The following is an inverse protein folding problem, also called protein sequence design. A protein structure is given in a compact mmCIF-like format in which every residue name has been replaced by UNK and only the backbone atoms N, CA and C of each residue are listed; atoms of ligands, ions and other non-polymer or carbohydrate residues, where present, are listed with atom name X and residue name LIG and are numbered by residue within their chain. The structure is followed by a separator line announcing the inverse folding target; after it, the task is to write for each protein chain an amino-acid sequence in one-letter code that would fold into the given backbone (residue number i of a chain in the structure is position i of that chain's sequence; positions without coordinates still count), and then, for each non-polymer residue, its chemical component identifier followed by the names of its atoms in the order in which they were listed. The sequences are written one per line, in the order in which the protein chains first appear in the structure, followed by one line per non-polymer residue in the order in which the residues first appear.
data_IF_927294166990
#
_entry.id   IF_927294166990
#
_cell.length_a   1.000
_cell.length_b   1.000
_cell.length_c   1.000
_cell.angle_alpha   90.00
_cell.angle_beta   90.00
_cell.angle_gamma   90.00
#
_symmetry.space_group_name_H-M   'P 1'
#
loop_
_entity.id
_entity.type
_entity.pdbx_description
1 polymer ?
#
# COMPACT_ATOMS: atom_id res chain seq x y z
N UNK A 1 11.64 -40.16 -30.89
CA UNK A 1 10.82 -39.52 -29.59
C UNK A 1 9.48 -39.38 -29.84
N UNK A 2 8.63 -40.42 -29.29
CA UNK A 2 7.60 -41.40 -28.80
C UNK A 2 6.56 -39.85 -28.17
N UNK A 3 5.47 -39.20 -28.97
CA UNK A 3 4.63 -38.61 -28.88
C UNK A 3 3.70 -39.05 -27.93
N UNK A 4 3.92 -38.54 -26.40
CA UNK A 4 2.49 -39.35 -25.40
C UNK A 4 1.37 -38.67 -25.72
N UNK A 5 0.45 -39.12 -25.90
CA UNK A 5 -1.05 -39.09 -26.28
C UNK A 5 -1.46 -38.84 -24.64
N UNK A 6 -1.77 -37.87 -24.49
CA UNK A 6 -2.54 -37.00 -23.34
C UNK A 6 -2.22 -35.97 -22.66
N UNK A 7 -1.07 -35.43 -22.91
CA UNK A 7 -0.27 -34.28 -22.42
C UNK A 7 -1.59 -32.89 -23.17
N UNK A 8 -2.36 -31.98 -21.78
CA UNK A 8 -2.51 -31.11 -22.35
C UNK A 8 -1.99 -29.76 -22.57
N UNK A 9 -2.14 -29.40 -23.76
CA UNK A 9 -1.17 -28.06 -24.00
C UNK A 9 -1.81 -26.53 -24.23
N UNK A 10 -1.28 -25.79 -23.57
CA UNK A 10 -1.81 -24.19 -23.39
C UNK A 10 -1.48 -23.16 -24.53
N UNK A 11 -1.70 -23.02 -24.73
CA UNK A 11 -1.30 -22.28 -26.47
C UNK A 11 -1.74 -20.58 -25.51
N UNK A 12 -1.13 -19.36 -25.80
CA UNK A 12 -1.15 -18.43 -26.18
C UNK A 12 -0.87 -17.35 -27.57
N UNK A 13 -1.58 -16.15 -27.20
CA UNK A 13 -1.28 -15.55 -28.52
C UNK A 13 0.14 -15.64 -29.28
N UNK A 14 1.42 -16.44 -29.01
CA UNK A 14 2.08 -16.15 -29.66
C UNK A 14 2.28 -17.54 -30.15
N UNK A 15 2.29 -18.51 -30.61
CA UNK A 15 1.70 -19.44 -31.06
C UNK A 15 2.77 -20.77 -30.00
N UNK A 16 3.69 -20.41 -29.23
CA UNK A 16 4.48 -20.93 -28.45
C UNK A 16 3.37 -22.02 -27.34
N UNK A 17 4.20 -23.35 -27.30
CA UNK A 17 2.63 -24.39 -26.82
C UNK A 17 3.89 -24.69 -25.31
N UNK A 18 3.63 -24.87 -24.45
CA UNK A 18 4.33 -25.94 -23.52
C UNK A 18 2.69 -26.54 -22.66
N UNK A 19 3.11 -27.97 -22.08
CA UNK A 19 2.41 -28.75 -20.87
C UNK A 19 2.42 -27.95 -20.24
N UNK A 20 0.80 -28.24 -19.37
CA UNK A 20 0.81 -27.85 -18.34
C UNK A 20 1.56 -27.77 -16.96
N UNK A 21 2.15 -28.83 -17.20
CA UNK A 21 3.05 -28.95 -16.31
C UNK A 21 4.22 -27.57 -15.96
N UNK A 22 4.29 -27.49 -17.10
CA UNK A 22 5.84 -26.75 -17.69
C UNK A 22 5.04 -25.27 -17.38
N UNK A 23 3.73 -25.03 -17.58
CA UNK A 23 3.35 -23.36 -17.27
C UNK A 23 3.14 -23.51 -15.84
N UNK A 24 2.76 -24.48 -15.27
CA UNK A 24 2.15 -24.20 -13.67
C UNK A 24 3.60 -23.71 -12.83
N UNK A 25 4.96 -24.62 -12.99
CA UNK A 25 6.01 -25.07 -12.27
C UNK A 25 6.56 -22.76 -13.12
N UNK A 26 6.64 -22.90 -14.02
CA UNK A 26 7.38 -21.23 -14.44
C UNK A 26 6.56 -19.88 -13.89
N UNK A 27 4.94 -20.24 -14.01
CA UNK A 27 3.81 -19.70 -13.36
C UNK A 27 4.58 -19.55 -11.87
N UNK A 28 4.39 -20.55 -10.79
CA UNK A 28 4.22 -20.95 -9.56
C UNK A 28 5.89 -20.25 -9.11
N UNK A 29 6.92 -20.01 -9.95
CA UNK A 29 8.18 -19.57 -9.90
C UNK A 29 7.88 -18.34 -10.13
N UNK A 30 7.50 -17.98 -10.95
CA UNK A 30 7.65 -16.08 -11.06
C UNK A 30 6.67 -15.34 -10.41
N UNK A 31 5.79 -15.88 -9.67
CA UNK A 31 4.70 -14.97 -8.71
C UNK A 31 5.65 -15.46 -7.50
N UNK A 32 6.11 -16.72 -7.24
CA UNK A 32 7.07 -16.68 -6.32
C UNK A 32 8.00 -15.47 -5.70
N UNK A 33 8.62 -14.99 -7.11
CA UNK A 33 9.91 -14.22 -6.95
C UNK A 33 9.17 -13.24 -7.35
N UNK A 34 8.31 -12.57 -6.64
CA UNK A 34 7.17 -11.31 -6.67
C UNK A 34 7.13 -10.44 -8.24
N UNK A 35 7.89 -11.28 -9.34
CA UNK A 35 7.95 -10.71 -10.38
C UNK A 35 6.90 -10.84 -11.53
N UNK A 36 5.47 -9.99 -11.11
CA UNK A 36 4.19 -10.56 -11.45
C UNK A 36 4.07 -9.74 -12.21
N UNK A 37 4.37 -8.29 -12.57
CA UNK A 37 4.08 -7.12 -13.84
C UNK A 37 4.74 -7.30 -14.72
N UNK A 38 5.32 -8.68 -15.44
CA UNK A 38 6.16 -8.86 -16.57
C UNK A 38 5.94 -10.17 -16.49
N UNK A 39 5.14 -10.72 -16.80
CA UNK A 39 4.86 -12.51 -17.16
C UNK A 39 4.65 -12.30 -18.13
N UNK A 40 5.81 -12.59 -19.06
CA UNK A 40 5.92 -13.03 -20.23
C UNK A 40 6.10 -14.82 -21.03
N UNK A 41 5.59 -14.77 -22.09
CA UNK A 41 5.88 -16.30 -22.73
C UNK A 41 7.13 -16.41 -22.04
N UNK A 42 7.41 -18.29 -21.75
CA UNK A 42 8.18 -18.74 -21.47
C UNK A 42 9.69 -18.77 -22.79
N UNK A 43 9.25 -18.72 -23.86
CA UNK A 43 9.61 -18.83 -25.18
C UNK A 43 10.92 -18.39 -25.28
N UNK A 44 12.11 -18.30 -25.87
CA UNK A 44 13.64 -17.47 -25.90
C UNK A 44 12.96 -16.00 -26.94
N UNK A 45 13.09 -15.17 -26.23
CA UNK A 45 13.22 -13.79 -27.20
C UNK A 45 11.51 -13.38 -27.41
N UNK A 46 10.65 -13.93 -26.56
CA UNK A 46 9.16 -13.58 -26.37
C UNK A 46 8.81 -12.85 -25.62
N UNK A 47 7.99 -11.62 -26.28
CA UNK A 47 7.57 -10.85 -25.28
C UNK A 47 6.62 -10.80 -25.14
N UNK A 48 5.48 -11.62 -25.30
CA UNK A 48 4.47 -11.94 -25.33
C UNK A 48 3.68 -12.06 -23.99
N UNK A 49 2.67 -11.20 -23.04
CA UNK A 49 2.31 -10.94 -22.03
C UNK A 49 1.55 -12.33 -22.04
N UNK A 50 1.58 -13.07 -20.78
CA UNK A 50 1.07 -14.02 -20.33
C UNK A 50 -0.69 -13.24 -19.61
N UNK A 51 -1.81 -14.14 -20.52
CA UNK A 51 -3.26 -13.20 -19.94
C UNK A 51 -3.97 -13.79 -18.44
N UNK A 52 -4.56 -13.26 -17.59
CA UNK A 52 -4.99 -13.18 -16.44
C UNK A 52 -5.23 -14.79 -16.25
N UNK A 53 -6.37 -15.17 -17.45
CA UNK A 53 -7.12 -16.45 -17.67
C UNK A 53 -5.97 -17.60 -17.54
N UNK A 54 -5.28 -17.19 -18.26
CA UNK A 54 -3.78 -18.61 -18.48
C UNK A 54 -3.55 -18.25 -17.03
N UNK A 55 -3.09 -17.56 -16.20
CA UNK A 55 -2.49 -17.73 -15.08
C UNK A 55 -3.94 -18.30 -14.32
N UNK A 56 -4.50 -17.85 -13.78
CA UNK A 56 -5.79 -19.00 -13.22
C UNK A 56 -6.33 -20.11 -13.21
N UNK A 57 -5.88 -20.59 -14.47
CA UNK A 57 -6.10 -21.87 -14.89
C UNK A 57 -4.59 -23.09 -14.83
N UNK A 58 -3.69 -22.16 -14.86
CA UNK A 58 -2.60 -22.91 -14.98
C UNK A 58 -1.96 -23.39 -13.38
N UNK A 59 -2.13 -22.37 -12.24
CA UNK A 59 -1.71 -22.73 -10.69
C UNK A 59 -2.84 -22.82 -9.86
N UNK A 60 -2.91 -23.39 -9.03
CA UNK A 60 -3.47 -23.34 -7.34
C UNK A 60 -3.99 -21.91 -7.04
N UNK A 61 -4.94 -21.90 -6.47
CA UNK A 61 -5.88 -21.07 -6.23
C UNK A 61 -4.97 -20.22 -4.56
N UNK A 62 -4.21 -20.42 -4.35
CA UNK A 62 -3.31 -19.93 -3.29
C UNK A 62 -2.17 -19.09 -4.31
N UNK A 63 -1.40 -19.26 -5.01
CA UNK A 63 -0.93 -18.73 -6.32
C UNK A 63 -1.64 -17.50 -6.85
N UNK A 64 -2.67 -18.19 -7.71
CA UNK A 64 -3.80 -17.53 -8.81
C UNK A 64 -4.34 -15.84 -7.37
N UNK A 65 -3.97 -16.31 -6.12
CA UNK A 65 -4.98 -14.85 -4.87
C UNK A 65 -3.40 -14.38 -5.20
N UNK A 66 -1.96 -14.84 -4.78
CA UNK A 66 -0.91 -13.95 -4.82
C UNK A 66 -0.78 -13.20 -6.23
N UNK A 67 -1.09 -13.85 -6.89
CA UNK A 67 -0.80 -13.19 -8.15
C UNK A 67 -1.71 -11.74 -8.22
N UNK A 68 -2.72 -11.95 -8.24
CA UNK A 68 -4.03 -10.76 -7.96
C UNK A 68 -3.08 -9.89 -6.97
N UNK A 69 -2.87 -10.18 -5.88
CA UNK A 69 -2.22 -9.19 -4.98
C UNK A 69 -1.24 -8.31 -5.57
N UNK A 70 -0.67 -9.15 -6.15
CA UNK A 70 0.62 -8.01 -6.77
C UNK A 70 0.10 -7.38 -7.58
N UNK A 71 -0.80 -7.81 -8.93
CA UNK A 71 -1.62 -6.86 -9.75
C UNK A 71 -1.91 -6.02 -9.42
N UNK A 72 -3.15 -5.81 -8.41
CA UNK A 72 -3.81 -4.78 -7.38
C UNK A 72 -2.82 -4.15 -6.90
N UNK A 73 -1.41 -4.67 -6.08
CA UNK A 73 -0.76 -3.79 -5.73
C UNK A 73 0.34 -2.76 -6.68
N UNK A 74 0.68 -3.57 -7.90
CA UNK A 74 1.34 -2.56 -8.89
C UNK A 74 0.20 -1.18 -9.24
N UNK A 75 -1.35 -1.82 -10.15
CA UNK A 75 -2.03 -0.92 -10.50
C UNK A 75 -2.31 0.57 -9.03
N UNK A 76 -2.27 0.05 -7.71
CA UNK A 76 -2.06 1.44 -6.65
C UNK A 76 -0.94 2.14 -6.63
N UNK A 77 0.11 1.37 -6.62
CA UNK A 77 1.21 2.06 -6.35
C UNK A 77 2.11 3.07 -7.25
N UNK A 78 1.56 2.45 -8.80
CA UNK A 78 1.41 3.39 -9.84
C UNK A 78 0.62 4.18 -10.32
N UNK A 79 -0.69 4.68 -9.55
CA UNK A 79 -1.82 5.69 -9.94
C UNK A 79 -2.09 6.24 -8.52
N UNK A 80 -1.37 7.50 -8.86
CA UNK A 80 -1.91 8.86 -8.20
C UNK A 80 -2.80 8.95 -7.69
N UNK A 81 -4.04 8.56 -8.04
CA UNK A 81 -5.14 8.58 -7.65
C UNK A 81 -6.02 7.39 -6.91
N UNK A 82 -4.54 6.53 -6.49
CA UNK A 82 -4.97 5.64 -5.58
C UNK A 82 -4.07 5.71 -3.94
N UNK A 83 -4.29 5.10 -3.23
CA UNK A 83 -3.91 5.20 -1.90
C UNK A 83 -4.02 4.46 -1.05
N UNK A 84 -2.81 2.88 -0.41
CA UNK A 84 -3.31 2.00 0.18
C UNK A 84 -3.45 3.00 1.62
N UNK A 85 -4.38 1.88 2.38
CA UNK A 85 -4.50 2.67 3.68
C UNK A 85 -2.77 2.46 4.68
N UNK A 86 -2.78 3.58 5.33
CA UNK A 86 -1.36 3.27 5.70
C UNK A 86 -1.90 2.16 7.13
N UNK A 87 -2.90 1.91 7.92
CA UNK A 87 -2.58 0.80 8.80
C UNK A 87 -2.38 -0.41 8.65
N UNK A 88 -1.52 -1.05 9.93
CA UNK A 88 -1.07 -2.25 9.52
C UNK A 88 -2.32 -3.12 8.94
N UNK A 89 -2.22 -4.51 8.88
CA UNK A 89 -2.33 -5.18 8.20
C UNK A 89 -4.09 -4.86 7.38
N UNK A 90 -3.94 -3.52 7.07
CA UNK A 90 -5.11 -3.13 6.13
C UNK A 90 -4.94 -2.98 4.91
N UNK A 91 -5.10 -4.09 3.98
CA UNK A 91 -4.92 -4.32 2.97
C UNK A 91 -6.19 -3.71 1.12
N UNK A 92 -6.53 -2.30 2.25
CA UNK A 92 -8.03 -1.46 1.18
C UNK A 92 -7.04 -0.24 0.39
N UNK A 93 -6.96 -0.33 -0.35
CA UNK A 93 -6.55 1.19 -1.31
C UNK A 93 -8.11 2.10 -1.20
N UNK A 94 -7.98 3.32 -0.80
CA UNK A 94 -8.75 4.70 -1.21
C UNK A 94 -8.30 5.35 -2.70
N UNK A 95 -9.56 6.08 -3.09
CA UNK A 95 -9.63 6.47 -4.36
C UNK A 95 -9.61 8.08 -3.63
N UNK A 96 -8.69 8.89 -4.19
CA UNK A 96 -8.55 10.06 -4.07
C UNK A 96 -10.04 11.42 -4.11
N UNK A 97 -10.27 11.67 -3.37
CA UNK A 97 -11.44 12.64 -3.19
C UNK A 97 -11.64 13.47 -4.55
N UNK A 98 -10.36 13.98 -5.19
CA UNK A 98 -10.62 15.13 -5.96
C UNK A 98 -10.27 14.48 -7.60
N UNK A 99 -11.14 13.26 -7.31
CA UNK A 99 -11.15 13.33 -9.23
C UNK A 99 -12.16 13.50 -9.81
N UNK A 100 -13.95 13.98 -9.17
CA UNK A 100 -14.36 14.51 -8.98
C UNK A 100 -14.80 16.56 -9.40
N UNK A 101 -13.93 17.22 -8.85
CA UNK A 101 -14.39 18.66 -8.82
C UNK A 101 -12.96 19.44 -8.97
N UNK A 102 -13.92 20.39 -9.89
CA UNK A 102 -12.88 21.30 -10.73
C UNK A 102 -12.07 21.82 -10.04
N UNK A 103 -10.84 21.96 -10.34
CA UNK A 103 -9.75 22.71 -9.76
C UNK A 103 -10.26 23.97 -9.00
N UNK A 104 -10.47 24.94 -7.98
CA UNK A 104 -10.41 25.45 -7.44
C UNK A 104 -9.06 25.93 -6.49
N UNK A 105 -8.43 26.74 -6.96
CA UNK A 105 -6.99 27.03 -6.79
C UNK A 105 -6.80 27.28 -5.17
N UNK A 106 -7.82 27.75 -4.29
CA UNK A 106 -8.29 27.49 -2.85
C UNK A 106 -7.89 26.53 -1.79
N UNK A 107 -8.00 25.15 -2.60
CA UNK A 107 -7.99 24.13 -1.62
C UNK A 107 -6.77 23.40 -1.58
N UNK A 108 -5.87 24.32 -1.34
CA UNK A 108 -4.51 23.94 -1.06
C UNK A 108 -4.02 23.90 0.41
N UNK A 109 -4.61 25.32 1.06
CA UNK A 109 -4.93 25.26 2.67
C UNK A 109 -4.95 24.61 3.78
N UNK A 110 -6.19 23.38 2.91
CA UNK A 110 -6.24 22.14 3.67
C UNK A 110 -5.94 21.12 3.76
N UNK A 111 -5.81 20.26 4.26
CA UNK A 111 -5.40 18.68 3.75
C UNK A 111 -6.54 17.77 4.17
N UNK A 112 -6.53 17.16 3.23
CA UNK A 112 -7.83 16.26 2.79
C UNK A 112 -7.49 14.62 3.85
N UNK A 113 -8.42 14.91 4.63
CA UNK A 113 -8.58 13.35 5.26
C UNK A 113 -9.66 12.30 4.68
N UNK A 114 -9.26 11.15 4.54
CA UNK A 114 -10.29 9.86 3.72
C UNK A 114 -10.38 8.69 4.80
N UNK A 115 -11.84 8.45 4.57
CA UNK A 115 -11.89 6.98 5.25
C UNK A 115 -11.57 5.73 4.20
N UNK A 116 -10.91 4.76 4.76
CA UNK A 116 -11.10 3.39 4.22
C UNK A 116 -12.17 2.62 4.72
N UNK A 117 -12.54 1.66 3.85
CA UNK A 117 -14.01 0.73 3.99
C UNK A 117 -13.93 -0.02 5.96
N UNK A 118 -12.20 -0.17 6.21
CA UNK A 118 -12.98 -0.52 7.78
C UNK A 118 -12.68 0.51 8.41
N UNK A 119 -12.77 1.99 8.46
CA UNK A 119 -13.01 2.83 9.47
C UNK A 119 -11.55 3.61 9.61
N UNK A 120 -10.59 3.46 9.22
CA UNK A 120 -9.09 3.87 9.30
C UNK A 120 -9.25 5.27 8.97
N UNK A 121 -9.16 6.57 9.67
CA UNK A 121 -9.28 7.77 8.94
C UNK A 121 -7.85 8.18 9.03
N UNK A 122 -7.14 8.64 7.84
CA UNK A 122 -6.33 9.37 7.90
C UNK A 122 -6.24 10.25 6.68
N UNK A 123 -4.95 11.29 6.80
CA UNK A 123 -4.80 12.20 5.57
C UNK A 123 -4.19 11.87 4.15
N UNK A 124 -5.02 12.18 3.33
CA UNK A 124 -5.02 11.53 1.86
C UNK A 124 -3.17 11.89 1.39
N UNK A 125 -2.78 13.53 1.78
CA UNK A 125 -1.42 13.86 1.37
C UNK A 125 -0.04 13.10 2.20
N UNK A 126 -0.12 13.20 3.62
CA UNK A 126 1.18 12.78 4.39
C UNK A 126 0.65 11.30 4.44
N UNK A 127 -0.16 10.63 4.61
CA UNK A 127 -0.97 9.35 5.41
C UNK A 127 -0.19 9.28 6.58
N UNK A 128 -0.46 10.28 7.42
CA UNK A 128 -0.77 10.35 9.01
C UNK A 128 -2.03 10.39 9.33
N UNK A 129 -2.04 10.67 10.60
CA UNK A 129 -3.74 11.15 11.33
C UNK A 129 -4.50 12.17 10.31
N UNK A 130 -6.07 11.62 10.63
CA UNK A 130 -6.49 12.94 9.86
C UNK A 130 -6.65 14.06 10.81
N UNK A 131 -5.90 15.45 9.99
CA UNK A 131 -5.21 16.42 11.14
C UNK A 131 -6.24 17.63 10.09
N UNK A 132 -7.40 17.59 9.49
CA UNK A 132 -8.11 18.88 9.48
C UNK A 132 -8.74 19.32 10.87
N UNK A 133 -8.75 20.27 10.32
CA UNK A 133 -8.15 21.83 9.39
C UNK A 133 -6.59 22.26 9.57
N UNK A 134 -5.66 21.57 10.04
CA UNK A 134 -4.80 21.89 9.78
C UNK A 134 -3.91 21.77 8.58
N UNK A 135 -3.39 22.31 7.60
CA UNK A 135 -2.23 21.44 6.29
C UNK A 135 -1.39 20.73 7.25
N UNK A 136 -0.65 19.84 6.41
CA UNK A 136 0.18 18.87 6.56
C UNK A 136 1.50 19.70 7.56
N UNK A 137 1.70 20.98 7.19
CA UNK A 137 3.02 21.90 7.43
C UNK A 137 2.95 22.33 8.75
N UNK A 138 1.80 22.91 9.01
CA UNK A 138 1.13 22.98 10.47
C UNK A 138 1.04 21.64 11.13
N UNK A 139 0.63 20.51 10.56
CA UNK A 139 0.46 19.35 11.63
C UNK A 139 1.97 19.11 11.56
N UNK A 140 3.22 18.75 11.03
CA UNK A 140 4.00 18.86 11.62
C UNK A 140 4.57 19.88 12.04
N UNK A 141 4.75 21.37 12.15
CA UNK A 141 5.21 22.04 12.74
C UNK A 141 4.82 21.86 13.94
N UNK A 142 3.34 21.43 14.80
CA UNK A 142 2.96 21.28 15.66
C UNK A 142 3.50 20.15 16.45
N UNK A 143 3.72 19.05 15.77
CA UNK A 143 4.49 17.58 16.28
C UNK A 143 6.35 18.39 16.94
N UNK A 144 7.05 19.07 15.88
CA UNK A 144 8.26 19.44 16.65
C UNK A 144 7.76 20.72 17.69
N UNK A 145 7.27 21.47 17.57
CA UNK A 145 6.81 22.05 18.83
C UNK A 145 6.54 21.28 19.98
N UNK A 146 5.50 20.64 19.85
CA UNK A 146 5.55 19.57 20.75
C UNK A 146 6.52 18.91 22.05
N UNK A 147 7.84 18.38 21.04
CA UNK A 147 9.10 17.70 21.49
C UNK A 147 9.54 18.66 21.91
N UNK A 148 9.37 20.19 21.90
CA UNK A 148 10.34 21.39 22.59
C UNK A 148 9.85 21.95 23.84
N UNK A 149 8.24 21.32 23.93
CA UNK A 149 7.74 21.87 25.32
C UNK A 149 8.19 21.26 26.53
N UNK A 150 8.07 22.34 27.48
CA UNK A 150 8.79 22.20 29.01
C UNK A 150 7.51 22.54 29.76
N UNK A 151 6.95 21.01 30.46
CA UNK A 151 5.48 21.45 30.59
C UNK A 151 5.36 22.25 32.02
N UNK A 152 6.74 22.13 33.26
CA UNK A 152 6.97 23.17 33.75
C UNK A 152 7.23 24.44 33.64
N UNK A 153 7.15 25.47 32.32
CA UNK A 153 7.29 26.76 31.87
C UNK A 153 6.11 27.22 31.45
N UNK A 154 5.08 26.16 31.52
CA UNK A 154 3.54 26.89 30.59
C UNK A 154 2.57 27.16 31.73
N UNK A 155 2.29 28.75 31.50
CA UNK A 155 1.41 29.34 32.87
C UNK A 155 -0.17 28.73 32.61
N UNK A 156 -0.29 27.59 32.82
CA UNK A 156 -1.61 26.99 32.80
C UNK A 156 -2.33 26.31 34.02
N UNK A 157 -3.61 25.99 33.70
CA UNK A 157 -4.21 24.66 34.86
C UNK A 157 -3.41 23.73 35.13
N UNK A 158 -3.67 22.97 36.11
CA UNK A 158 -2.68 21.86 36.46
C UNK A 158 -3.57 20.47 34.98
N UNK A 159 -4.78 20.80 34.37
CA UNK A 159 -5.41 19.98 33.36
C UNK A 159 -4.35 20.43 32.48
N UNK A 160 -3.82 21.60 31.81
CA UNK A 160 -3.35 22.09 30.64
C UNK A 160 -1.89 21.83 30.63
N UNK A 161 -1.00 21.83 31.60
CA UNK A 161 -0.10 21.02 32.41
C UNK A 161 0.30 19.69 31.95
N UNK A 162 -1.04 19.00 32.50
CA UNK A 162 -1.12 17.53 32.38
C UNK A 162 -1.09 16.83 31.16
N UNK A 163 -1.85 17.61 30.52
CA UNK A 163 -2.02 17.46 28.76
C UNK A 163 -1.19 17.65 28.02
N UNK A 164 -0.45 18.96 27.81
CA UNK A 164 1.25 19.14 27.87
C UNK A 164 2.37 17.83 28.03
N UNK A 165 2.57 17.58 28.97
CA UNK A 165 2.95 16.31 29.55
C UNK A 165 2.84 14.83 28.54
N UNK A 166 1.40 14.85 28.36
CA UNK A 166 0.92 13.59 28.06
C UNK A 166 1.09 13.73 26.79
N UNK A 167 0.88 14.77 25.65
CA UNK A 167 1.46 14.81 24.41
C UNK A 167 3.19 15.11 24.09
N UNK A 168 3.71 15.52 24.95
CA UNK A 168 5.22 15.60 25.01
C UNK A 168 5.60 14.31 24.99
N UNK A 169 5.26 13.35 25.84
CA UNK A 169 5.30 12.00 26.20
C UNK A 169 5.29 11.26 25.15
N UNK A 170 3.89 11.33 24.28
CA UNK A 170 3.93 10.58 22.98
C UNK A 170 4.52 10.90 21.79
N UNK A 171 5.05 11.66 21.86
CA UNK A 171 5.88 12.71 20.76
C UNK A 171 7.32 12.16 21.11
N UNK A 172 8.06 12.04 22.21
CA UNK A 172 9.21 11.38 22.89
C UNK A 172 10.02 10.64 22.74
N UNK A 173 8.66 9.53 23.15
CA UNK A 173 8.78 7.92 23.68
C UNK A 173 7.93 7.03 22.38
N UNK A 174 7.76 7.69 21.13
CA UNK A 174 7.45 7.07 19.98
C UNK A 174 8.19 6.98 18.50
N UNK A 175 8.37 6.09 18.05
CA UNK A 175 8.75 6.30 16.66
C UNK A 175 7.81 5.48 15.96
N UNK A 176 7.56 6.20 14.38
CA UNK A 176 7.08 5.92 13.22
C UNK A 176 7.43 4.80 12.91
N UNK A 177 6.77 3.98 12.42
CA UNK A 177 6.81 2.48 11.63
C UNK A 177 7.29 3.55 10.66
N UNK A 178 8.37 2.77 9.69
CA UNK A 178 9.18 3.17 8.36
C UNK A 178 8.23 2.39 7.14
N UNK A 179 7.51 1.73 7.95
CA UNK A 179 6.45 1.13 6.47
C UNK A 179 4.66 1.40 6.55
N UNK A 180 4.38 1.52 8.28
CA UNK A 180 3.07 2.23 8.33
C UNK A 180 2.78 3.51 8.69
N UNK A 181 3.95 3.95 9.43
CA UNK A 181 3.83 5.23 9.53
C UNK A 181 3.05 5.75 11.17
N UNK A 182 2.69 4.13 12.02
CA UNK A 182 1.95 4.06 13.02
C UNK A 182 2.53 4.43 14.32
N UNK A 183 2.63 5.22 15.01
CA UNK A 183 3.05 5.38 16.53
C UNK A 183 3.43 4.18 17.14
N UNK A 184 4.59 3.67 17.44
CA UNK A 184 5.42 2.34 18.30
C UNK A 184 6.07 3.22 19.14
N UNK A 185 5.44 3.02 20.78
CA UNK A 185 6.50 2.54 21.59
C UNK A 185 7.35 1.57 21.58
N UNK A 186 8.83 1.72 22.18
CA UNK A 186 9.25 0.21 21.98
C UNK A 186 9.12 0.07 23.83
N UNK A 187 8.48 -1.08 24.14
CA UNK A 187 8.35 -1.92 25.16
C UNK A 187 9.44 -2.68 25.64
N UNK A 188 10.25 -2.93 26.04
CA UNK A 188 11.36 -3.17 26.71
C UNK A 188 12.61 -3.96 25.39
N UNK A 189 13.48 -4.11 26.00
CA UNK A 189 14.33 -4.27 24.99
C UNK A 189 14.44 -6.26 24.79
#
# INVERSE_FOLDING_TARGET
KKFESGVERIVISCDHQFCKECWQQYLTFKIQEGSVHTIFCPAVDCFKFVPNEIIEKCVDQNMARRYLQFDIKAFVDSNPNFKWCPHSNCALAVQSPIFDRLQSSHMREFSKSVNCRNGHYFCWDCLLEGHEPASCENWKDWFDKVAEIKPEELKGTEEEEEIAANCLWLVTNSKKCPNCSISIQKNEG
#
